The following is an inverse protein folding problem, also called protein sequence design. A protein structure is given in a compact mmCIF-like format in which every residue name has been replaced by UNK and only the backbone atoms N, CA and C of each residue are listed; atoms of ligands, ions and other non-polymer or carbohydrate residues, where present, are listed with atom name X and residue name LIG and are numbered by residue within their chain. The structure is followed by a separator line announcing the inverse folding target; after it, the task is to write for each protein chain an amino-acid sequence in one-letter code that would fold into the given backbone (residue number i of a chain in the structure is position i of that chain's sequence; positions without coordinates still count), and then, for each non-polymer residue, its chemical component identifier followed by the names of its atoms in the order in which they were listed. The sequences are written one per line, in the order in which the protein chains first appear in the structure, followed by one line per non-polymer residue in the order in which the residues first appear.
data_IF_607023566097
#
_entry.id   IF_607023566097
#
_cell.length_a   1.000
_cell.length_b   1.000
_cell.length_c   1.000
_cell.angle_alpha   90.00
_cell.angle_beta   90.00
_cell.angle_gamma   90.00
#
_symmetry.space_group_name_H-M   'P 1'
#
loop_
_entity.id
_entity.type
_entity.pdbx_description
1 polymer ?
#
# COMPACT_ATOMS: atom_id res chain seq x y z
N UNK A 1 11.75 5.30 8.39
CA UNK A 1 11.12 6.53 7.25
C UNK A 1 10.70 7.61 8.34
N UNK A 2 9.78 7.34 9.63
CA UNK A 2 9.23 8.98 9.42
C UNK A 2 10.07 9.63 10.52
N UNK A 3 11.27 8.77 11.41
CA UNK A 3 11.84 9.26 11.98
C UNK A 3 13.49 9.99 11.39
N UNK A 4 13.91 9.52 10.39
CA UNK A 4 14.84 9.94 9.52
C UNK A 4 14.36 11.59 8.84
N UNK A 5 13.02 11.56 8.63
CA UNK A 5 12.34 12.55 7.82
C UNK A 5 12.73 13.99 8.48
N UNK A 6 13.01 13.89 10.03
CA UNK A 6 13.13 14.84 10.54
C UNK A 6 14.67 15.59 10.99
N UNK A 7 15.49 14.34 10.39
CA UNK A 7 17.03 15.02 10.33
C UNK A 7 17.31 15.05 9.00
N UNK A 8 17.21 16.74 9.03
CA UNK A 8 17.60 17.07 7.21
C UNK A 8 19.13 16.30 6.57
N UNK A 9 18.53 15.61 5.60
CA UNK A 9 19.62 14.70 4.68
C UNK A 9 19.59 13.56 4.81
N UNK A 10 18.99 12.80 5.88
CA UNK A 10 19.11 11.43 6.47
C UNK A 10 18.47 10.31 5.91
N UNK A 11 17.04 11.14 5.54
CA UNK A 11 16.24 9.95 4.39
C UNK A 11 16.76 10.31 2.99
N UNK A 12 17.56 11.03 2.59
CA UNK A 12 18.18 11.02 1.36
C UNK A 12 19.24 10.03 1.25
N UNK A 13 20.07 10.60 2.41
CA UNK A 13 21.48 9.02 2.44
C UNK A 13 20.65 8.00 2.43
N UNK A 14 19.64 7.43 3.74
CA UNK A 14 19.04 6.15 3.55
C UNK A 14 18.76 5.85 2.57
N UNK A 15 18.16 6.42 1.45
CA UNK A 15 17.65 5.78 0.58
C UNK A 15 18.60 5.65 -1.00
N UNK A 16 20.25 5.98 -0.48
CA UNK A 16 21.01 6.06 -1.92
C UNK A 16 21.05 5.29 -2.15
N UNK A 17 21.15 3.61 -1.64
CA UNK A 17 21.59 2.35 -2.20
C UNK A 17 20.41 1.93 -2.86
N UNK A 18 19.18 2.27 -3.04
CA UNK A 18 17.86 2.09 -3.76
C UNK A 18 19.01 2.27 -5.11
N UNK A 19 19.38 2.80 -5.12
CA UNK A 19 19.92 3.01 -6.64
C UNK A 19 20.31 1.59 -7.34
N UNK A 20 20.51 0.96 -6.46
CA UNK A 20 21.12 -0.56 -6.94
C UNK A 20 19.90 -1.56 -6.76
N UNK A 21 19.67 -2.26 -8.06
CA UNK A 21 18.72 -3.54 -8.32
C UNK A 21 18.71 -4.59 -7.37
N UNK A 22 19.82 -4.57 -6.60
CA UNK A 22 19.87 -5.40 -5.62
C UNK A 22 19.55 -5.17 -4.03
N UNK A 23 19.83 -3.74 -3.97
CA UNK A 23 18.81 -3.24 -2.92
C UNK A 23 17.08 -3.16 -2.67
N UNK A 24 17.29 -2.78 -3.79
CA UNK A 24 15.57 -2.40 -3.83
C UNK A 24 14.44 -4.12 -3.91
N UNK A 25 15.12 -5.24 -4.41
CA UNK A 25 14.80 -6.68 -3.65
C UNK A 25 15.30 -6.95 -2.55
N UNK A 26 15.55 -6.15 -1.91
CA UNK A 26 15.84 -6.74 -0.17
C UNK A 26 14.19 -6.62 0.19
N UNK A 27 13.81 -7.46 1.83
CA UNK A 27 12.76 -7.71 2.28
C UNK A 27 12.33 -6.09 3.14
N UNK A 28 13.13 -5.37 3.27
CA UNK A 28 13.09 -4.24 3.90
C UNK A 28 13.22 -3.05 2.49
N UNK A 29 12.91 -3.27 1.73
CA UNK A 29 12.94 -2.02 0.23
C UNK A 29 11.36 -2.89 -0.47
N UNK A 30 11.31 -3.00 -1.41
CA UNK A 30 10.50 -3.36 -2.04
C UNK A 30 10.23 -5.12 -2.25
N UNK A 31 11.32 -5.94 -2.04
CA UNK A 31 10.95 -7.53 -1.67
C UNK A 31 10.30 -7.66 -0.94
N UNK A 32 9.78 -7.41 0.25
CA UNK A 32 8.63 -7.51 0.87
C UNK A 32 7.55 -7.50 0.12
N UNK A 33 6.88 -6.25 -0.31
CA UNK A 33 5.86 -5.52 -1.02
C UNK A 33 5.07 -6.54 -2.02
N UNK A 34 6.01 -7.04 -2.75
CA UNK A 34 5.63 -7.74 -3.99
C UNK A 34 6.62 -8.76 -4.26
N UNK A 35 6.04 -10.39 -5.39
CA UNK A 35 7.04 -11.22 -5.49
C UNK A 35 8.35 -10.60 -6.55
N UNK A 36 7.65 -10.29 -7.42
CA UNK A 36 8.52 -10.14 -8.61
C UNK A 36 8.34 -8.52 -9.56
N UNK A 37 8.91 -8.07 -9.02
CA UNK A 37 8.73 -6.58 -9.33
C UNK A 37 9.61 -6.21 -10.60
N UNK A 38 9.84 -5.78 -12.00
CA UNK A 38 10.83 -5.78 -12.74
C UNK A 38 11.59 -4.67 -12.25
N UNK A 39 13.01 -4.95 -12.65
CA UNK A 39 14.11 -3.72 -12.00
C UNK A 39 13.46 -2.41 -12.66
N UNK A 40 13.48 -1.91 -13.78
CA UNK A 40 12.67 -0.62 -14.59
C UNK A 40 11.58 -0.42 -13.64
N UNK A 41 10.70 -1.00 -13.46
CA UNK A 41 9.18 -0.36 -12.25
C UNK A 41 9.86 0.26 -11.22
N UNK A 42 10.85 -0.30 -10.05
CA UNK A 42 11.33 -0.11 -8.73
C UNK A 42 12.25 1.15 -9.08
N UNK A 43 12.85 1.02 -10.05
CA UNK A 43 13.58 2.13 -10.65
C UNK A 43 13.18 3.11 -10.63
N UNK A 44 12.08 3.48 -11.72
CA UNK A 44 11.52 3.89 -11.85
C UNK A 44 10.58 5.02 -10.62
N UNK A 45 9.84 4.10 -9.68
CA UNK A 45 9.48 4.49 -8.57
C UNK A 45 10.12 5.19 -7.43
N UNK A 46 11.48 5.17 -7.07
CA UNK A 46 12.78 5.48 -6.18
C UNK A 46 13.04 6.87 -7.08
N UNK A 47 13.64 6.99 -8.61
CA UNK A 47 13.95 7.90 -9.43
C UNK A 47 13.80 8.90 -9.02
N UNK A 48 12.72 9.38 -8.90
CA UNK A 48 11.91 10.81 -8.77
C UNK A 48 12.72 11.46 -7.38
N UNK A 49 12.67 10.60 -6.59
CA UNK A 49 12.83 11.06 -4.75
C UNK A 49 15.02 11.29 -4.89
N UNK A 50 15.15 10.14 -5.37
CA UNK A 50 16.97 10.42 -5.55
C UNK A 50 17.54 11.32 -6.38
N UNK A 51 16.62 11.99 -7.74
CA UNK A 51 17.18 12.82 -8.70
C UNK A 51 16.93 14.02 -8.30
N UNK A 52 15.68 14.51 -7.97
CA UNK A 52 14.97 15.46 -7.58
C UNK A 52 14.98 16.54 -6.82
N UNK A 53 15.05 17.47 -6.69
CA UNK A 53 15.46 17.79 -4.71
C UNK A 53 13.96 18.16 -4.64
N UNK A 54 13.53 18.93 -5.38
CA UNK A 54 11.75 19.21 -4.97
C UNK A 54 10.80 18.52 -4.21
N UNK A 55 10.50 17.06 -5.19
CA UNK A 55 10.26 15.70 -4.63
C UNK A 55 11.14 15.59 -3.27
N UNK A 56 12.00 15.54 -3.09
CA UNK A 56 12.62 15.16 -1.94
C UNK A 56 12.27 16.07 -0.35
N UNK A 57 12.29 17.38 -0.97
CA UNK A 57 11.38 18.39 -0.13
C UNK A 57 9.75 18.02 0.27
N UNK A 58 9.25 17.63 -0.96
CA UNK A 58 7.71 17.31 -0.51
C UNK A 58 7.06 16.18 0.23
N UNK A 59 8.70 14.97 -0.26
CA UNK A 59 8.69 13.73 0.53
C UNK A 59 8.92 13.58 2.09
N UNK A 60 9.73 14.94 2.06
CA UNK A 60 9.99 15.01 3.95
C UNK A 60 8.95 15.26 4.23
N UNK A 61 8.36 16.80 3.66
CA UNK A 61 6.86 17.64 3.76
C UNK A 61 5.74 16.34 4.62
N UNK A 62 5.69 15.60 3.91
CA UNK A 62 4.66 14.63 4.05
C UNK A 62 4.73 14.01 5.09
N UNK A 63 6.00 13.28 4.92
CA UNK A 63 6.49 12.21 6.18
C UNK A 63 6.50 12.97 7.31
N UNK A 64 6.99 14.17 7.44
CA UNK A 64 7.12 15.45 9.21
C UNK A 64 5.42 15.26 9.37
N UNK A 65 4.25 15.40 8.58
CA UNK A 65 3.18 15.86 8.38
C UNK A 65 2.71 14.47 8.87
N UNK A 66 2.71 13.57 8.68
CA UNK A 66 2.38 12.19 9.26
C UNK A 66 2.17 12.02 10.51
N UNK A 67 0.48 11.92 11.52
CA UNK A 67 0.18 11.80 12.04
C UNK A 67 -0.88 10.28 12.76
N UNK A 68 -0.81 9.55 13.18
CA UNK A 68 -1.29 8.42 13.80
C UNK A 68 -2.54 8.59 14.28
N UNK A 69 -3.03 10.23 14.75
CA UNK A 69 -3.74 10.61 14.98
C UNK A 69 -4.93 10.68 13.93
N UNK A 70 -4.36 11.55 12.66
CA UNK A 70 -5.50 11.00 11.36
C UNK A 70 -6.40 9.71 11.36
N UNK A 71 -4.96 8.65 11.06
CA UNK A 71 -5.41 7.57 11.09
C UNK A 71 -6.39 6.36 12.07
N UNK A 72 -6.27 7.20 13.45
CA UNK A 72 -7.11 6.55 14.40
C UNK A 72 -8.41 6.99 13.84
N UNK A 73 -8.54 8.41 13.98
CA UNK A 73 -9.79 8.99 14.29
C UNK A 73 -10.46 8.41 12.79
N UNK A 74 -9.91 8.67 11.65
CA UNK A 74 -10.50 7.62 10.41
C UNK A 74 -10.98 6.16 10.86
N UNK A 75 -10.30 5.37 11.67
CA UNK A 75 -10.75 4.31 11.71
C UNK A 75 -11.79 4.54 12.79
N UNK A 76 -11.57 4.98 14.25
CA UNK A 76 -13.27 5.30 14.47
C UNK A 76 -14.11 5.46 14.20
N UNK A 77 -14.67 6.23 12.65
CA UNK A 77 -15.40 5.93 11.53
C UNK A 77 -15.94 5.09 11.20
N UNK A 78 -15.36 4.01 10.45
CA UNK A 78 -15.43 2.66 9.74
C UNK A 78 -16.48 2.35 10.53
N UNK A 79 -17.35 1.78 11.51
CA UNK A 79 -18.44 1.25 11.64
C UNK A 79 -19.61 2.41 11.35
N UNK A 80 -19.12 3.59 11.19
CA UNK A 80 -20.19 4.47 10.71
C UNK A 80 -20.56 4.59 9.22
N UNK A 81 -19.78 3.37 8.21
CA UNK A 81 -20.06 3.35 6.81
C UNK A 81 -20.70 2.52 6.22
N UNK A 82 -21.74 2.87 5.76
CA UNK A 82 -22.83 1.85 5.42
C UNK A 82 -22.70 1.66 3.66
N UNK A 83 -22.10 2.29 3.37
CA UNK A 83 -21.67 2.11 1.54
C UNK A 83 -21.11 0.72 1.38
N UNK A 84 -21.48 -0.06 0.62
CA UNK A 84 -20.70 -1.17 0.31
C UNK A 84 -19.18 -1.49 -0.19
N UNK A 85 -18.31 -2.18 0.73
CA UNK A 85 -16.79 -2.18 0.65
C UNK A 85 -16.30 -3.34 0.51
N UNK A 86 -15.49 -3.33 -0.69
CA UNK A 86 -14.52 -4.74 -1.11
C UNK A 86 -13.56 -4.46 -0.66
N UNK A 87 -12.72 -5.12 0.54
CA UNK A 87 -11.13 -5.50 1.01
C UNK A 87 -11.04 -6.60 0.59
N UNK A 88 -10.05 -6.31 -0.67
CA UNK A 88 -9.01 -7.23 -1.23
C UNK A 88 -7.98 -7.29 -0.68
N UNK A 89 -6.92 -8.49 -0.19
CA UNK A 89 -5.96 -8.58 0.53
C UNK A 89 -5.29 -9.43 0.16
N UNK A 90 -3.72 -9.29 0.07
CA UNK A 90 -3.13 -10.29 0.02
C UNK A 90 -2.93 -11.27 0.61
N UNK A 91 -2.66 -12.42 0.07
CA UNK A 91 -2.73 -13.96 1.71
C UNK A 91 -1.08 -13.94 1.97
N UNK A 92 -0.14 -13.37 0.76
CA UNK A 92 0.93 -13.62 1.11
C UNK A 92 1.93 -12.41 2.18
N UNK A 93 1.28 -11.33 2.13
CA UNK A 93 1.42 -10.38 2.65
C UNK A 93 1.69 -10.65 3.72
N UNK A 94 3.33 -9.70 4.18
CA UNK A 94 4.49 -10.27 5.43
C UNK A 94 4.03 -8.62 6.45
N UNK A 95 3.75 -7.42 5.71
CA UNK A 95 3.84 -6.24 6.06
C UNK A 95 2.44 -6.08 6.91
N UNK A 96 1.68 -5.77 5.82
CA UNK A 96 0.40 -5.93 6.45
C UNK A 96 -0.20 -7.46 6.52
N UNK A 97 -0.19 -8.39 7.42
CA UNK A 97 -0.63 -9.48 7.64
C UNK A 97 -2.21 -9.83 7.61
N UNK A 98 -2.57 -10.92 6.83
CA UNK A 98 -4.12 -10.75 6.77
C UNK A 98 -5.02 -10.81 7.72
N UNK A 99 -4.31 -10.62 9.01
CA UNK A 99 -5.52 -10.68 10.04
C UNK A 99 -5.39 -9.12 10.28
N UNK A 100 -5.03 -8.06 9.65
CA UNK A 100 -5.21 -7.06 9.49
C UNK A 100 -6.44 -6.71 8.38
N UNK A 101 -6.44 -7.07 7.22
CA UNK A 101 -7.54 -7.08 6.30
C UNK A 101 -9.00 -7.83 6.98
N UNK A 102 -8.69 -8.92 8.00
CA UNK A 102 -9.68 -9.42 8.49
C UNK A 102 -10.34 -8.00 9.52
N UNK A 103 -9.44 -7.85 10.22
CA UNK A 103 -9.91 -6.54 11.17
C UNK A 103 -10.34 -5.25 10.28
N UNK A 104 -10.02 -5.03 9.47
CA UNK A 104 -10.43 -4.00 8.45
C UNK A 104 -12.03 -4.29 7.91
N UNK A 105 -12.09 -5.28 7.82
CA UNK A 105 -13.40 -6.24 7.29
C UNK A 105 -14.17 -5.80 8.16
N UNK A 106 -14.34 -6.61 9.99
CA UNK A 106 -14.93 -6.94 10.74
C UNK A 106 -15.21 -5.12 11.13
N UNK A 107 -14.26 -4.18 10.89
CA UNK A 107 -14.54 -2.51 11.17
C UNK A 107 -15.79 -1.87 10.35
N UNK A 108 -16.04 -2.46 8.91
CA UNK A 108 -16.97 -2.21 7.93
C UNK A 108 -18.06 -3.27 7.47
N UNK A 109 -19.17 -1.64 8.56
CA UNK A 109 -20.57 -2.89 8.29
C UNK A 109 -20.96 -3.79 7.01
N UNK A 110 -20.95 -3.16 5.64
CA UNK A 110 -21.27 -3.51 4.80
C UNK A 110 -19.98 -4.08 3.90
N UNK A 111 -18.91 -4.95 4.44
CA UNK A 111 -17.77 -4.86 3.40
C UNK A 111 -17.69 -6.62 3.61
N UNK A 112 -17.12 -6.42 2.16
CA UNK A 112 -16.78 -8.01 1.42
C UNK A 112 -15.02 -8.29 1.72
N UNK A 113 -14.66 -9.23 2.53
CA UNK A 113 -13.27 -9.88 2.62
C UNK A 113 -13.10 -10.90 1.08
N UNK A 114 -12.40 -10.84 0.51
CA UNK A 114 -11.38 -11.71 -0.56
C UNK A 114 -10.47 -11.59 -0.32
N UNK A 115 -9.62 -12.77 0.14
CA UNK A 115 -8.11 -13.12 -0.08
C UNK A 115 -7.45 -13.35 -1.59
N UNK A 116 -6.51 -12.50 -1.86
CA UNK A 116 -6.02 -13.23 -3.07
C UNK A 116 -4.64 -14.17 -2.72
N UNK A 117 -4.94 -15.00 -3.43
CA UNK A 117 -3.97 -16.14 -3.54
C UNK A 117 -2.65 -15.67 -3.94
N UNK A 118 -1.49 -15.78 -3.96
CA UNK A 118 0.00 -15.61 -4.27
C UNK A 118 0.20 -13.74 -4.74
N UNK A 119 -0.75 -13.08 -3.88
CA UNK A 119 -0.22 -11.92 -3.83
C UNK A 119 0.19 -11.02 -1.96
N UNK A 120 0.97 -10.48 -2.18
CA UNK A 120 2.02 -9.49 -1.15
C UNK A 120 1.18 -8.06 -0.65
N UNK A 121 1.43 -7.19 -0.28
CA UNK A 121 1.07 -5.67 -0.30
C UNK A 121 0.28 -5.30 -1.57
N UNK A 122 1.51 -5.47 -2.54
CA UNK A 122 1.47 -4.63 -3.86
C UNK A 122 0.04 -5.66 -4.50
N UNK A 123 -0.81 -5.86 -4.29
CA UNK A 123 -1.68 -7.15 -5.06
C UNK A 123 -1.69 -6.72 -6.69
N UNK A 124 -1.94 -5.08 -6.97
CA UNK A 124 -2.10 -4.87 -8.65
C UNK A 124 -0.94 -5.47 -8.91
N UNK A 125 0.36 -5.07 -8.71
CA UNK A 125 1.35 -6.03 -9.37
C UNK A 125 1.77 -7.93 -9.22
N UNK A 126 1.47 -8.17 -8.26
CA UNK A 126 1.51 -9.49 -7.77
C UNK A 126 0.29 -10.27 -8.68
N UNK A 127 -0.92 -10.01 -8.60
CA UNK A 127 -2.18 -10.87 -9.37
C UNK A 127 -3.24 -9.51 -10.21
N UNK A 128 -3.07 -8.39 -11.13
CA UNK A 128 -3.60 -7.77 -11.53
C UNK A 128 -4.86 -8.32 -12.00
N UNK A 129 -4.76 -9.60 -12.55
CA UNK A 129 -6.11 -9.94 -13.42
C UNK A 129 -7.00 -10.72 -12.27
N UNK A 130 -6.70 -11.16 -11.15
CA UNK A 130 -7.37 -11.40 -9.73
C UNK A 130 -8.40 -10.25 -9.60
N UNK A 131 -7.58 -9.45 -9.07
CA UNK A 131 -8.27 -7.89 -8.56
C UNK A 131 -9.11 -7.40 -9.62
N UNK A 132 -8.86 -7.24 -10.95
CA UNK A 132 -9.80 -6.80 -12.05
C UNK A 132 -10.93 -7.72 -12.00
N UNK A 133 -10.82 -8.60 -12.17
CA UNK A 133 -12.21 -9.88 -12.17
C UNK A 133 -12.98 -9.11 -11.18
N UNK A 134 -12.32 -9.69 -9.84
CA UNK A 134 -12.87 -9.29 -8.41
C UNK A 134 -13.65 -7.95 -8.23
N UNK A 135 -13.07 -6.83 -8.98
CA UNK A 135 -13.37 -5.17 -8.96
C UNK A 135 -14.62 -5.52 -9.90
N UNK A 136 -15.03 -5.97 -10.91
CA UNK A 136 -15.79 -5.84 -12.11
C UNK A 136 -16.97 -6.60 -11.15
N UNK A 137 -16.62 -8.01 -10.61
CA UNK A 137 -17.80 -8.71 -9.95
C UNK A 137 -18.55 -7.52 -9.03
N UNK A 138 -17.57 -7.14 -8.22
CA UNK A 138 -18.52 -6.19 -6.81
C UNK A 138 -18.81 -5.29 -7.53
N UNK A 139 -18.43 -4.62 -8.81
CA UNK A 139 -19.45 -3.36 -9.19
C UNK A 139 -20.70 -3.55 -9.90
N UNK A 140 -20.34 -4.85 -10.45
CA UNK A 140 -21.74 -5.30 -11.40
C UNK A 140 -22.57 -5.91 -10.18
N UNK A 141 -22.53 -6.54 -9.27
CA UNK A 141 -23.41 -7.00 -7.78
C UNK A 141 -24.37 -5.96 -7.30
N UNK A 142 -22.99 -4.62 -6.81
CA UNK A 142 -23.82 -3.44 -6.15
C UNK A 142 -25.22 -2.72 -7.29
N UNK A 143 -24.70 -2.78 -8.53
CA UNK A 143 -25.27 -2.25 -9.39
C UNK A 143 -26.82 -2.96 -9.07
N UNK A 144 -26.84 -4.14 -9.42
CA UNK A 144 -27.66 -5.20 -9.47
C UNK A 144 -28.95 -4.95 -8.15
N UNK A 145 -28.08 -4.39 -7.15
CA UNK A 145 -29.38 -4.36 -5.81
C UNK A 145 -29.77 -3.30 -5.70
N UNK A 146 -29.54 -2.03 -6.49
CA UNK A 146 -29.74 -0.40 -6.25
C UNK A 146 -30.65 -0.53 -7.80
N UNK A 147 -30.85 -1.15 -8.68
CA UNK A 147 -31.46 -1.22 -9.53
C UNK A 147 -33.16 -1.54 -9.25
#
# INVERSE_FOLDING_TARGET
MVQAARVPGALYAALQPLRAAAARRMPMAYGALAHDLPDEVTAAWVAPFLENADVRRDTVAFLRAMDKAITLDAAARLPSLKIPSLVAWGQDDRFFTPELGERLAAALPASRLEPIAGARTFVPEDAPEALADLIREFVLQDAAQTA
#
